data_IF_349795778401
#
_entry.id   IF_349795778401
#
_cell.length_a   1.000
_cell.length_b   1.000
_cell.length_c   1.000
_cell.angle_alpha   90.00
_cell.angle_beta   90.00
_cell.angle_gamma   90.00
#
_symmetry.space_group_name_H-M   'P 1'
#
loop_
_entity.id
_entity.type
_entity.pdbx_description
1 polymer ?
#
# COMPACT_ATOMS: atom_id res chain seq x y z
N UNK A 1 8.12 -17.70 27.52
CA UNK A 1 7.51 -18.09 26.01
C UNK A 1 9.26 -17.19 25.51
N UNK A 2 9.02 -17.97 23.99
CA UNK A 2 10.29 -17.47 23.15
C UNK A 2 9.57 -16.84 21.94
N UNK A 3 10.66 -16.18 21.66
CA UNK A 3 10.56 -15.09 20.79
C UNK A 3 10.41 -15.89 19.90
N UNK A 4 10.02 -17.09 19.50
CA UNK A 4 9.52 -17.87 18.25
C UNK A 4 8.06 -17.64 18.52
N UNK A 5 7.62 -18.38 19.28
CA UNK A 5 5.95 -18.07 19.50
C UNK A 5 5.43 -16.76 20.24
N UNK A 6 6.25 -16.15 20.30
CA UNK A 6 5.84 -14.44 20.36
C UNK A 6 5.62 -13.82 19.19
N UNK A 7 6.04 -13.91 17.92
CA UNK A 7 6.06 -13.91 16.78
C UNK A 7 4.83 -14.63 15.98
N UNK A 8 4.89 -16.29 16.47
CA UNK A 8 3.78 -16.40 15.39
C UNK A 8 2.27 -16.23 16.44
N UNK A 9 2.30 -15.85 17.60
CA UNK A 9 0.90 -14.83 18.34
C UNK A 9 0.55 -14.01 17.50
N UNK A 10 1.99 -12.93 16.88
CA UNK A 10 1.86 -11.82 17.05
C UNK A 10 1.20 -11.64 15.52
N UNK A 11 2.00 -12.81 14.40
CA UNK A 11 0.64 -12.74 13.07
C UNK A 11 -0.20 -13.19 13.30
N UNK A 12 -0.78 -14.07 13.81
CA UNK A 12 -2.19 -14.43 13.59
C UNK A 12 -2.98 -13.49 14.44
N UNK A 13 -2.65 -12.54 15.17
CA UNK A 13 -3.11 -11.45 15.90
C UNK A 13 -3.13 -10.59 14.89
N UNK A 14 -2.40 -10.11 14.22
CA UNK A 14 -2.33 -9.23 12.90
C UNK A 14 -3.21 -9.48 11.89
N UNK A 15 -3.14 -10.80 11.51
CA UNK A 15 -3.87 -11.56 10.07
C UNK A 15 -5.51 -11.53 10.50
N UNK A 16 -5.86 -11.83 12.22
CA UNK A 16 -7.25 -11.48 12.59
C UNK A 16 -7.91 -10.17 12.39
N UNK A 17 -7.34 -9.25 12.43
CA UNK A 17 -7.47 -7.66 12.11
C UNK A 17 -7.49 -7.14 10.45
N UNK A 18 -6.69 -7.87 9.41
CA UNK A 18 -7.22 -8.04 8.07
C UNK A 18 -7.98 -8.38 7.44
N UNK A 19 -9.39 -7.40 7.68
CA UNK A 19 -10.36 -7.80 7.37
C UNK A 19 -10.62 -6.74 6.33
N UNK A 20 -9.96 -6.31 5.27
CA UNK A 20 -10.05 -5.74 3.91
C UNK A 20 -9.64 -6.85 3.05
N UNK A 21 -9.87 -6.50 1.60
CA UNK A 21 -9.23 -7.35 0.90
C UNK A 21 -8.56 -6.35 -0.58
N UNK A 22 -7.34 -6.98 -0.78
CA UNK A 22 -6.43 -6.06 -1.48
C UNK A 22 -5.92 -6.93 -2.84
N UNK A 23 -5.97 -6.20 -3.85
CA UNK A 23 -5.46 -7.11 -5.27
C UNK A 23 -4.21 -5.27 -5.46
N UNK A 24 -3.24 -6.54 -5.28
CA UNK A 24 -1.97 -5.92 -5.94
C UNK A 24 -1.70 -6.15 -7.67
N UNK A 25 -1.28 -4.90 -7.77
CA UNK A 25 -0.77 -5.23 -9.84
C UNK A 25 0.85 -4.57 -9.37
N UNK A 26 1.53 -4.93 -10.56
CA UNK A 26 2.81 -4.17 -11.46
C UNK A 26 2.59 -3.42 -12.58
N UNK A 27 2.21 -1.83 -12.75
CA UNK A 27 1.98 -1.20 -13.73
C UNK A 27 3.57 -1.09 -14.80
N UNK A 28 3.25 -1.66 -15.92
CA UNK A 28 4.23 -1.54 -16.67
C UNK A 28 4.19 -0.93 -17.91
N UNK A 29 4.86 -0.24 -18.59
CA UNK A 29 4.59 0.93 -19.95
C UNK A 29 5.17 0.60 -20.65
N UNK A 30 4.30 0.08 -21.72
CA UNK A 30 5.06 0.06 -22.98
C UNK A 30 4.77 0.64 -24.11
N UNK A 31 5.47 1.30 -25.28
CA UNK A 31 5.23 1.75 -26.12
C UNK A 31 4.75 0.83 -27.44
N UNK A 32 3.57 1.28 -28.14
CA UNK A 32 3.37 0.66 -28.73
C UNK A 32 3.77 1.01 -30.42
N UNK A 33 3.40 0.27 -31.21
CA UNK A 33 3.92 0.41 -33.16
C UNK A 33 3.17 1.76 -33.10
N UNK A 34 2.35 2.69 -32.46
CA UNK A 34 2.08 3.69 -32.92
C UNK A 34 2.53 5.16 -32.13
N UNK A 35 3.77 4.97 -31.57
CA UNK A 35 4.49 5.91 -30.28
C UNK A 35 3.50 6.19 -29.38
N UNK A 36 2.16 5.06 -29.05
CA UNK A 36 1.79 5.65 -27.77
C UNK A 36 1.80 4.54 -26.87
N UNK A 37 2.32 5.31 -25.68
CA UNK A 37 2.48 4.29 -24.63
C UNK A 37 0.87 3.11 -24.22
N UNK A 38 1.55 2.23 -23.34
CA UNK A 38 0.46 1.38 -22.91
C UNK A 38 1.12 0.91 -21.84
N UNK A 39 -0.36 1.08 -21.10
CA UNK A 39 -0.55 0.45 -19.31
C UNK A 39 -0.54 -0.59 -19.24
N UNK A 40 0.14 -1.23 -18.89
CA UNK A 40 -0.31 -2.91 -18.46
C UNK A 40 0.16 -3.03 -17.48
N UNK A 41 -1.04 -4.07 -16.40
CA UNK A 41 -0.90 -4.29 -15.32
C UNK A 41 -0.83 -6.08 -15.16
N UNK A 42 0.25 -6.34 -14.71
CA UNK A 42 0.80 -7.87 -14.00
C UNK A 42 -0.08 -7.87 -12.59
N UNK A 43 -0.73 -9.24 -12.60
CA UNK A 43 -0.69 -9.78 -10.97
C UNK A 43 0.44 -9.95 -10.39
N UNK A 44 0.30 -9.24 -8.84
CA UNK A 44 1.55 -9.86 -8.07
C UNK A 44 0.60 -10.14 -6.89
N UNK A 45 -0.41 -10.32 -6.51
CA UNK A 45 -1.18 -10.97 -5.30
C UNK A 45 -2.60 -10.32 -4.67
N UNK A 46 -3.06 -11.40 -4.11
CA UNK A 46 -4.34 -10.96 -4.28
C UNK A 46 -4.88 -11.25 -2.52
N UNK A 47 -5.28 -10.61 -1.40
CA UNK A 47 -5.70 -11.07 -0.26
C UNK A 47 -6.11 -10.11 1.20
N UNK A 48 -6.10 -10.44 2.21
CA UNK A 48 -6.87 -10.12 3.19
C UNK A 48 -5.56 -8.56 3.04
N UNK A 49 -5.94 -7.88 3.65
CA UNK A 49 -5.20 -6.57 4.33
C UNK A 49 -6.40 -6.04 5.28
N UNK A 50 -5.30 -4.92 5.83
CA UNK A 50 -5.91 -3.75 6.62
C UNK A 50 -5.05 -2.12 6.19
N UNK A 51 -6.48 -1.42 6.04
CA UNK A 51 -5.28 0.00 5.90
C UNK A 51 -5.42 0.86 7.54
N UNK A 52 -4.44 1.32 7.16
CA UNK A 52 -4.46 2.15 8.63
C UNK A 52 -4.08 3.75 7.64
N UNK A 53 -4.74 4.37 8.08
CA UNK A 53 -3.97 6.27 8.36
C UNK A 53 -2.53 6.29 9.58
N UNK A 54 -2.58 7.52 9.32
CA UNK A 54 -1.46 7.78 10.35
C UNK A 54 -1.48 9.05 9.61
N UNK A 55 -0.93 10.39 11.36
CA UNK A 55 -0.83 11.23 10.99
C UNK A 55 0.77 11.41 10.79
N UNK A 56 1.02 12.30 9.95
CA UNK A 56 2.59 12.48 9.93
C UNK A 56 3.01 13.97 10.34
N UNK A 57 4.10 13.89 11.32
CA UNK A 57 4.63 14.81 11.73
C UNK A 57 4.73 15.86 10.28
N UNK A 58 4.73 16.18 9.83
CA UNK A 58 4.94 17.09 8.60
C UNK A 58 3.42 17.65 8.17
N UNK A 59 4.26 19.21 7.90
CA UNK A 59 3.21 20.37 7.66
C UNK A 59 3.18 21.25 6.41
N UNK A 60 2.79 20.87 5.54
CA UNK A 60 3.04 22.01 4.27
C UNK A 60 1.96 23.28 4.12
N UNK A 61 2.39 24.38 3.43
CA UNK A 61 1.29 25.31 3.40
C UNK A 61 0.91 25.13 1.79
N UNK A 62 -0.64 25.19 2.35
CA UNK A 62 -1.47 25.13 1.06
C UNK A 62 -1.91 26.27 0.51
N UNK A 63 -2.42 26.35 -0.80
CA UNK A 63 -1.78 27.91 -1.48
C UNK A 63 -2.47 29.37 -0.73
N UNK A 64 -3.25 29.03 -0.13
CA UNK A 64 -3.60 30.64 0.73
C UNK A 64 -2.42 30.79 1.93
N UNK A 65 -1.40 29.86 1.96
CA UNK A 65 -0.53 29.37 3.27
C UNK A 65 -0.46 28.96 4.28
N UNK A 66 -1.87 28.29 4.66
CA UNK A 66 -2.12 28.32 5.44
C UNK A 66 -1.27 26.80 5.70
N UNK A 67 -1.14 26.48 7.35
CA UNK A 67 -0.42 25.03 7.42
C UNK A 67 -1.59 24.35 7.39
N UNK A 68 -1.21 22.77 6.52
CA UNK A 68 -2.37 21.75 6.52
C UNK A 68 -1.08 20.64 7.35
N UNK A 69 -1.88 19.87 8.15
CA UNK A 69 -1.01 18.46 8.07
C UNK A 69 -1.55 17.27 7.08
N UNK A 70 -0.14 16.49 6.49
CA UNK A 70 -0.41 15.91 5.79
C UNK A 70 -0.73 14.39 7.09
N UNK A 71 -1.79 13.83 5.82
CA UNK A 71 -2.34 12.62 6.37
C UNK A 71 -1.69 12.14 5.71
N UNK A 72 -0.77 10.23 6.02
CA UNK A 72 -0.45 9.00 5.21
C UNK A 72 -1.36 8.09 5.35
N UNK A 73 -1.16 7.19 4.58
CA UNK A 73 -1.54 5.64 5.14
C UNK A 73 -0.54 4.76 4.38
N UNK A 74 -1.19 3.39 5.13
CA UNK A 74 -0.04 1.86 5.46
C UNK A 74 -1.01 1.26 4.95
N UNK A 75 -0.89 0.28 4.46
CA UNK A 75 -1.23 -1.29 4.06
C UNK A 75 -0.44 -1.91 4.73
N UNK A 76 -0.66 -2.98 5.30
CA UNK A 76 -0.55 -4.44 6.36
C UNK A 76 -1.07 -4.99 5.56
N UNK A 77 0.04 -6.09 5.40
CA UNK A 77 -0.55 -7.62 4.42
C UNK A 77 0.31 -8.64 5.27
N UNK A 78 -0.18 -10.17 4.94
CA UNK A 78 0.31 -11.23 6.17
C UNK A 78 1.92 -11.16 5.63
N UNK A 79 2.51 -11.48 6.56
CA UNK A 79 3.62 -11.42 6.95
C UNK A 79 4.56 -12.11 5.78
N UNK A 80 4.03 -13.78 5.32
CA UNK A 80 4.51 -14.33 4.26
C UNK A 80 4.91 -13.58 2.98
N UNK A 81 3.98 -12.37 2.78
CA UNK A 81 3.39 -11.57 0.78
C UNK A 81 4.78 -10.81 1.03
N UNK A 82 6.13 -11.45 0.07
CA UNK A 82 7.02 -10.87 -0.09
C UNK A 82 7.60 -9.97 -1.06
N UNK A 83 6.22 -10.07 -1.96
CA UNK A 83 6.64 -9.75 -3.71
C UNK A 83 6.03 -8.53 -4.12
N UNK A 84 5.89 -7.89 -2.99
CA UNK A 84 5.28 -6.51 -3.35
C UNK A 84 6.65 -5.55 -3.28
N UNK A 85 6.42 -4.58 -4.46
CA UNK A 85 7.90 -3.53 -4.34
C UNK A 85 7.01 -2.06 -4.62
N UNK A 86 8.29 -1.45 -4.36
CA UNK A 86 7.61 0.40 -4.70
C UNK A 86 7.45 0.39 -6.18
N UNK A 87 6.33 0.97 -6.21
CA UNK A 87 5.71 1.33 -7.15
C UNK A 87 4.58 0.64 -7.98
N UNK A 88 4.12 -0.70 -6.66
CA UNK A 88 3.20 -1.83 -6.90
C UNK A 88 1.75 -0.92 -6.89
N UNK A 89 1.14 -1.03 -7.46
CA UNK A 89 -0.20 -0.49 -7.50
C UNK A 89 -1.46 -1.40 -6.27
N UNK A 90 -2.46 -1.00 -5.43
CA UNK A 90 -2.92 -1.65 -4.49
C UNK A 90 -4.41 -0.98 -4.07
N UNK A 91 -5.45 -1.78 -5.06
CA UNK A 91 -7.01 -1.68 -4.80
C UNK A 91 -7.71 -2.63 -3.62
N UNK A 92 -8.04 -1.83 -2.45
CA UNK A 92 -9.37 -2.60 -1.67
C UNK A 92 -10.46 -2.26 -2.31
N UNK A 93 -11.07 -3.22 -1.67
CA UNK A 93 -12.05 -3.22 -1.79
C UNK A 93 -13.53 -2.70 -1.12
N UNK A 94 -13.82 -1.70 -1.51
CA UNK A 94 -14.86 -0.72 -0.76
C UNK A 94 -14.16 0.34 -0.67
N UNK A 95 -12.79 0.77 -1.28
CA UNK A 95 -11.81 2.02 -1.03
C UNK A 95 -11.79 2.34 -2.95
N UNK A 96 -12.51 3.84 -2.43
CA UNK A 96 -12.16 4.36 -4.21
C UNK A 96 -11.14 4.49 -4.71
N UNK A 97 -10.31 4.63 -3.98
CA UNK A 97 -8.56 5.59 -4.31
C UNK A 97 -7.66 3.77 -4.82
N UNK A 98 -7.18 4.34 -5.38
CA UNK A 98 -5.91 3.47 -6.15
C UNK A 98 -4.43 4.03 -5.44
N UNK A 99 -3.85 3.12 -4.40
CA UNK A 99 -2.71 3.29 -3.23
C UNK A 99 -1.50 2.79 -4.16
N UNK A 100 -0.43 3.74 -4.28
CA UNK A 100 1.05 3.14 -5.06
C UNK A 100 1.76 3.30 -3.73
N UNK A 101 2.56 2.14 -3.68
CA UNK A 101 3.57 1.43 -2.84
C UNK A 101 4.40 2.60 -2.82
N UNK A 102 5.16 3.12 -2.08
CA UNK A 102 6.00 4.14 -1.98
C UNK A 102 7.28 4.11 -0.90
N UNK A 103 7.23 3.23 -0.44
CA UNK A 103 8.09 2.51 0.67
C UNK A 103 7.98 1.18 1.70
N UNK A 104 9.18 0.55 1.89
CA UNK A 104 8.98 -0.70 3.02
C UNK A 104 9.14 -0.03 4.24
N UNK A 105 8.55 -0.87 5.66
CA UNK A 105 9.09 -0.83 6.54
C UNK A 105 9.81 -2.30 7.05
N UNK A 106 10.93 -2.37 7.39
CA UNK A 106 11.86 -3.51 8.13
C UNK A 106 11.80 -3.50 9.28
N UNK A 107 11.75 -4.60 9.58
CA UNK A 107 12.05 -5.01 11.09
C UNK A 107 12.39 -6.47 11.55
N UNK A 108 13.00 -6.30 12.79
CA UNK A 108 13.19 -7.45 13.23
C UNK A 108 12.36 -8.93 13.21
N UNK A 109 11.59 -8.74 14.22
CA UNK A 109 10.41 -9.66 14.11
C UNK A 109 8.94 -9.03 12.95
N UNK A 110 8.69 -9.95 11.92
CA UNK A 110 7.85 -9.79 10.93
C UNK A 110 6.67 -10.76 11.32
N UNK A 111 5.68 -9.48 11.99
CA UNK A 111 4.50 -9.99 12.32
C UNK A 111 3.55 -9.83 11.06
N UNK A 112 3.37 -8.63 10.64
CA UNK A 112 3.15 -8.45 9.34
C UNK A 112 3.73 -7.47 8.35
N UNK A 113 3.77 -7.45 7.16
CA UNK A 113 4.23 -6.58 6.21
C UNK A 113 3.49 -5.49 5.82
N UNK A 114 4.55 -4.30 6.41
CA UNK A 114 3.71 -3.14 6.47
C UNK A 114 4.64 -1.94 5.17
N UNK A 115 3.37 -1.52 4.51
CA UNK A 115 3.93 -1.11 3.16
C UNK A 115 3.16 0.60 3.77
N UNK A 116 4.62 1.66 3.18
CA UNK A 116 3.96 2.96 2.85
C UNK A 116 3.14 3.31 1.80
N UNK A 117 1.94 3.95 1.73
CA UNK A 117 1.71 3.73 0.00
C UNK A 117 1.05 5.12 0.14
N UNK A 118 0.59 6.39 -1.11
CA UNK A 118 0.22 7.42 -1.69
C UNK A 118 -0.74 6.94 -1.96
N UNK A 119 -1.82 7.79 -2.29
CA UNK A 119 -2.99 7.52 -3.27
C UNK A 119 -2.69 8.07 -4.39
N UNK A 120 -3.04 7.59 -5.33
CA UNK A 120 -2.39 7.55 -6.85
C UNK A 120 -3.61 8.39 -7.55
N UNK A 121 -3.32 9.58 -7.93
CA UNK A 121 -4.85 10.62 -8.93
C UNK A 121 -4.06 10.12 -9.68
N UNK A 122 -4.74 9.84 -11.03
CA UNK A 122 -5.32 9.86 -12.31
C UNK A 122 -6.16 10.86 -12.66
N UNK A 123 -5.75 11.44 -13.91
CA UNK A 123 -7.17 11.94 -14.66
C UNK A 123 -8.47 11.29 -14.93
N UNK A 124 -8.51 9.72 -14.82
CA UNK A 124 -9.52 8.98 -14.92
C UNK A 124 -10.56 8.81 -13.75
N UNK A 125 -9.63 9.13 -12.37
CA UNK A 125 -10.06 9.51 -11.21
C UNK A 125 -11.33 10.42 -10.84
N UNK A 126 -11.32 11.40 -11.50
CA UNK A 126 -12.08 12.54 -11.22
C UNK A 126 -13.02 12.74 -12.39
N UNK A 127 -13.12 11.60 -12.98
CA UNK A 127 -14.32 11.44 -14.20
C UNK A 127 -15.75 10.81 -13.13
#
# INVERSE_FOLDING_TARGET
MSARTAVIAGRRAAEALMTDRATITRPTVTTGADSLDEIDETPVWAGPCKVQTYEAHETAANAAGALVTIQRYSIHLPHHVDAVRVGDLIRVAGYLSVFRVTGLFDKTHVTSRRFQVDVETNGDDLL
#
